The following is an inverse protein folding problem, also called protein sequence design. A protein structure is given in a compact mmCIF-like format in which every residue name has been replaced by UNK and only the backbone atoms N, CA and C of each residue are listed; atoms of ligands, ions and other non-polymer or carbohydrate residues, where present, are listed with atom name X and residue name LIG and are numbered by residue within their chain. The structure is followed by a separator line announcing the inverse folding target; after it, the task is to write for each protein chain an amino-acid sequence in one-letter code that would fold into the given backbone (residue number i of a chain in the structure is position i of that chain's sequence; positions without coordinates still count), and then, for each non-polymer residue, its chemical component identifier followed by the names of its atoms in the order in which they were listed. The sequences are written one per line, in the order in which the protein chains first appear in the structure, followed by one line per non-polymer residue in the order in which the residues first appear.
data_IF_330970670787
#
_entry.id   IF_330970670787
#
_cell.length_a   1.000
_cell.length_b   1.000
_cell.length_c   1.000
_cell.angle_alpha   90.00
_cell.angle_beta   90.00
_cell.angle_gamma   90.00
#
_symmetry.space_group_name_H-M   'P 1'
#
loop_
_entity.id
_entity.type
_entity.pdbx_description
1 polymer ?
#
# COMPACT_ATOMS: atom_id res chain seq x y z
N UNK A 1 -33.82 -3.03 6.07
CA UNK A 1 -32.91 -4.57 6.81
C UNK A 1 -31.56 -4.53 6.51
N UNK A 2 -30.50 -3.57 7.26
CA UNK A 2 -29.36 -3.53 7.64
C UNK A 2 -28.86 -5.06 7.48
N UNK A 3 -27.80 -5.78 6.83
CA UNK A 3 -27.49 -6.63 7.12
C UNK A 3 -25.74 -6.37 7.77
N UNK A 4 -25.98 -6.44 8.84
CA UNK A 4 -24.72 -6.50 9.85
C UNK A 4 -23.80 -7.70 9.22
N UNK A 5 -23.01 -7.66 8.47
CA UNK A 5 -21.92 -8.93 8.50
C UNK A 5 -20.85 -8.82 9.51
N UNK A 6 -21.62 -9.30 10.73
CA UNK A 6 -21.02 -9.56 11.77
C UNK A 6 -19.90 -11.36 11.57
N UNK A 7 -18.13 -10.58 11.49
CA UNK A 7 -17.36 -11.46 10.81
C UNK A 7 -17.54 -12.51 12.15
N UNK A 8 -17.41 -13.19 12.11
CA UNK A 8 -17.60 -14.33 13.20
C UNK A 8 -15.90 -15.13 12.94
N UNK A 9 -14.53 -15.03 13.66
CA UNK A 9 -13.71 -15.49 14.21
C UNK A 9 -12.29 -14.06 13.81
N UNK A 10 -11.62 -13.91 14.95
CA UNK A 10 -10.90 -12.97 14.66
C UNK A 10 -9.78 -12.90 13.22
N UNK A 11 -10.17 -12.41 12.17
CA UNK A 11 -9.74 -12.38 10.88
C UNK A 11 -8.96 -10.59 10.91
N UNK A 12 -8.07 -10.18 11.03
CA UNK A 12 -7.50 -8.70 11.20
C UNK A 12 -7.98 -8.91 9.53
N UNK A 13 -9.19 -7.53 9.46
CA UNK A 13 -9.47 -6.84 8.75
C UNK A 13 -8.69 -5.64 8.29
N UNK A 14 -7.73 -5.88 7.09
CA UNK A 14 -6.93 -4.59 6.61
C UNK A 14 -8.00 -3.75 5.47
N UNK A 15 -8.21 -2.35 5.89
CA UNK A 15 -8.82 -1.34 5.26
C UNK A 15 -8.58 -0.39 4.88
N UNK A 16 -8.21 -1.04 3.15
CA UNK A 16 -7.14 0.09 2.40
C UNK A 16 -8.09 1.81 2.60
N UNK A 17 -7.56 2.39 2.50
CA UNK A 17 -7.56 3.56 2.56
C UNK A 17 -7.07 4.69 1.29
N UNK A 18 -5.86 4.45 0.93
CA UNK A 18 -5.12 4.69 -0.12
C UNK A 18 -4.44 3.84 -1.14
N UNK A 19 -4.22 4.36 -2.40
CA UNK A 19 -3.34 3.72 -2.78
C UNK A 19 -2.49 4.67 -3.74
N UNK A 20 -1.11 4.28 -4.09
CA UNK A 20 -0.35 5.52 -4.40
C UNK A 20 0.89 4.99 -5.61
N UNK A 21 0.81 5.02 -6.87
CA UNK A 21 1.79 4.32 -7.76
C UNK A 21 2.86 5.49 -8.44
N UNK A 22 3.49 4.93 -8.47
CA UNK A 22 4.39 5.65 -9.75
C UNK A 22 5.10 4.75 -10.69
N UNK A 23 4.99 4.84 -11.84
CA UNK A 23 5.29 3.95 -12.80
C UNK A 23 5.82 4.35 -14.13
N UNK A 24 7.01 3.91 -14.05
CA UNK A 24 7.87 4.44 -15.67
C UNK A 24 9.33 3.20 -15.75
N UNK A 25 10.07 3.45 -16.83
CA UNK A 25 10.62 2.60 -17.48
C UNK A 25 12.61 1.99 -16.27
N UNK A 26 12.24 2.75 -15.64
CA UNK A 26 13.32 3.04 -14.20
C UNK A 26 13.07 2.20 -12.98
N UNK A 27 11.74 2.54 -12.41
CA UNK A 27 11.19 3.08 -11.07
C UNK A 27 9.76 2.25 -11.40
N UNK A 28 9.21 1.46 -10.19
CA UNK A 28 7.55 1.52 -10.28
C UNK A 28 7.90 2.19 -8.45
N UNK A 29 7.26 2.48 -7.90
CA UNK A 29 6.55 2.67 -6.99
C UNK A 29 5.20 2.68 -6.77
N UNK A 30 5.15 1.79 -5.40
CA UNK A 30 3.58 1.64 -5.12
C UNK A 30 3.46 1.86 -3.60
N UNK A 31 2.82 2.61 -2.88
CA UNK A 31 2.19 2.58 -1.66
C UNK A 31 0.68 2.60 -1.32
N UNK A 32 0.61 1.47 -0.23
CA UNK A 32 -0.97 1.37 0.42
C UNK A 32 -0.27 1.84 2.13
N UNK A 33 -1.64 2.47 2.01
CA UNK A 33 -2.10 3.31 3.63
C UNK A 33 -3.58 2.54 3.34
N UNK A 34 -3.29 1.67 4.79
CA UNK A 34 -4.27 0.56 5.23
C UNK A 34 -4.61 1.13 6.97
N UNK A 35 -5.65 1.18 6.97
CA UNK A 35 -5.87 0.11 8.87
C UNK A 35 -6.15 -0.88 8.89
N UNK A 36 -5.72 -1.10 10.22
CA UNK A 36 -5.57 -2.65 10.95
C UNK A 36 -6.81 -2.20 11.78
N UNK A 37 -8.07 -2.75 12.19
CA UNK A 37 -8.97 -3.10 12.65
C UNK A 37 -7.75 -2.73 14.83
N UNK A 38 -8.47 -2.36 15.38
CA UNK A 38 -7.94 -1.25 16.68
C UNK A 38 -6.49 -1.19 16.63
N UNK A 39 -5.96 -0.52 16.06
CA UNK A 39 -4.29 -0.78 15.54
C UNK A 39 -4.29 0.62 14.63
N UNK A 40 -3.17 1.12 14.82
CA UNK A 40 -2.10 2.33 14.10
C UNK A 40 -2.39 2.50 12.75
N UNK A 41 -2.82 3.62 11.69
CA UNK A 41 -2.80 3.72 10.29
C UNK A 41 -1.16 3.44 10.01
N UNK A 42 -1.01 2.34 8.77
CA UNK A 42 0.14 1.95 8.61
C UNK A 42 -0.09 2.36 7.00
N UNK A 43 1.39 2.67 6.41
CA UNK A 43 1.68 2.36 5.03
C UNK A 43 2.52 1.42 4.87
N UNK A 44 2.43 1.05 3.60
CA UNK A 44 3.30 0.25 3.15
C UNK A 44 4.14 0.46 1.77
N UNK A 45 5.07 0.89 1.80
CA UNK A 45 5.73 1.11 0.21
C UNK A 45 6.76 0.03 -0.17
N UNK A 46 6.90 -0.03 -1.71
CA UNK A 46 7.73 -0.84 -2.31
C UNK A 46 8.07 -0.06 -3.52
N UNK A 47 9.13 -0.51 -3.69
CA UNK A 47 10.06 0.37 -4.46
C UNK A 47 10.71 -0.46 -5.62
N UNK A 48 10.61 -0.89 -6.93
CA UNK A 48 11.19 -1.82 -7.99
C UNK A 48 11.99 -0.93 -8.93
N UNK A 49 13.15 -1.54 -9.15
CA UNK A 49 13.83 -1.28 -9.94
C UNK A 49 14.28 -2.71 -11.24
N UNK A 50 14.29 -2.06 -12.48
CA UNK A 50 14.05 -3.23 -13.77
C UNK A 50 14.72 -4.50 -13.52
N UNK A 51 16.36 -4.16 -12.71
CA UNK A 51 17.39 -4.89 -12.76
C UNK A 51 17.78 -5.40 -11.13
N UNK A 52 17.22 -4.52 -10.17
CA UNK A 52 17.27 -4.85 -8.56
C UNK A 52 16.53 -5.73 -7.88
N UNK A 53 16.74 -5.43 -6.74
CA UNK A 53 16.18 -6.04 -5.52
C UNK A 53 15.01 -4.75 -5.39
N UNK A 54 13.71 -5.83 -4.96
CA UNK A 54 12.82 -4.43 -4.54
C UNK A 54 12.86 -4.27 -3.32
N UNK A 55 12.90 -2.94 -2.80
CA UNK A 55 12.99 -2.19 -1.58
C UNK A 55 11.30 -1.91 -1.02
N UNK A 56 11.42 -2.65 0.17
CA UNK A 56 9.68 -2.73 1.01
C UNK A 56 10.21 -1.64 2.14
N UNK A 57 9.45 -0.66 2.70
CA UNK A 57 9.39 -0.18 3.91
C UNK A 57 8.04 -0.17 4.08
N UNK A 58 7.99 0.08 5.64
CA UNK A 58 6.56 0.26 6.62
C UNK A 58 6.39 1.46 7.55
N UNK A 59 5.59 2.00 7.34
CA UNK A 59 5.62 3.35 8.42
C UNK A 59 4.28 3.02 9.05
N UNK A 60 3.94 3.56 10.44
CA UNK A 60 3.21 3.91 11.29
C UNK A 60 2.81 5.02 11.63
N UNK A 61 1.51 5.68 12.22
CA UNK A 61 1.54 7.21 12.50
C UNK A 61 0.31 6.88 13.25
N UNK A 62 0.76 7.89 14.31
CA UNK A 62 -1.18 7.83 15.36
C UNK A 62 -2.16 8.06 14.85
N UNK A 63 -1.88 8.90 13.61
CA UNK A 63 -3.14 9.83 12.69
C UNK A 63 -2.80 9.15 11.19
N UNK A 64 -4.13 8.82 10.60
CA UNK A 64 -4.44 8.63 9.04
C UNK A 64 -3.96 10.02 8.29
N UNK A 65 -4.07 10.84 8.39
CA UNK A 65 -4.19 12.53 7.86
C UNK A 65 -2.64 12.83 7.92
N UNK A 66 -1.83 12.59 8.64
CA UNK A 66 -0.27 12.62 8.79
C UNK A 66 0.26 11.78 8.12
N UNK A 67 -0.45 10.88 8.02
CA UNK A 67 0.77 9.47 7.37
C UNK A 67 -0.04 9.56 5.65
N UNK A 68 -0.97 10.02 5.35
CA UNK A 68 -1.64 10.24 4.00
C UNK A 68 -0.13 11.66 3.49
N UNK A 69 -0.07 12.24 4.03
CA UNK A 69 0.25 14.04 4.01
C UNK A 69 2.20 13.44 3.61
N UNK A 70 2.40 12.61 4.37
CA UNK A 70 3.78 12.20 4.49
C UNK A 70 4.01 11.27 3.07
N UNK A 71 2.98 10.32 2.62
CA UNK A 71 2.84 9.67 1.96
C UNK A 71 2.75 10.54 0.25
N UNK A 72 1.96 11.32 0.45
CA UNK A 72 1.75 12.51 -0.48
C UNK A 72 2.97 13.02 -0.78
N UNK A 73 3.81 13.53 0.07
CA UNK A 73 4.99 14.06 -0.04
C UNK A 73 6.03 13.38 -1.05
N UNK A 74 6.21 11.80 -0.32
CA UNK A 74 7.27 11.27 -0.87
C UNK A 74 7.03 10.33 -1.83
N UNK A 75 5.93 10.52 -2.45
CA UNK A 75 5.35 10.47 -3.56
C UNK A 75 6.02 11.22 -4.96
N UNK A 76 5.47 12.25 -4.58
CA UNK A 76 5.47 13.66 -5.09
C UNK A 76 7.15 13.71 -5.61
N UNK A 77 7.97 13.71 -4.63
CA UNK A 77 9.04 13.56 -4.53
C UNK A 77 10.24 12.50 -5.60
N UNK A 78 9.13 11.52 -5.61
CA UNK A 78 9.70 10.24 -6.79
C UNK A 78 8.62 10.26 -7.74
N UNK A 79 8.09 10.84 -7.78
CA UNK A 79 7.45 11.54 -9.44
C UNK A 79 8.06 12.41 -10.41
N UNK A 80 8.94 13.90 -9.17
CA UNK A 80 9.13 14.59 -9.84
C UNK A 80 10.88 14.41 -10.38
N UNK A 81 11.67 13.47 -9.32
CA UNK A 81 13.33 12.94 -9.43
C UNK A 81 13.06 12.64 -10.48
N UNK A 82 12.08 11.42 -11.01
CA UNK A 82 12.23 10.71 -12.32
C UNK A 82 11.46 10.81 -13.13
N UNK A 83 10.88 12.25 -13.19
CA UNK A 83 9.72 12.67 -14.63
C UNK A 83 8.52 11.63 -14.87
N UNK A 84 7.94 11.42 -13.90
CA UNK A 84 6.73 10.37 -13.93
C UNK A 84 5.69 10.70 -13.28
N UNK A 85 4.42 9.87 -14.19
CA UNK A 85 2.99 10.78 -13.75
C UNK A 85 2.84 9.52 -12.19
N UNK A 86 2.31 10.13 -11.03
CA UNK A 86 1.79 9.88 -10.04
C UNK A 86 0.78 9.78 -10.11
N UNK A 87 -0.35 8.82 -9.59
CA UNK A 87 -1.50 8.31 -9.90
C UNK A 87 -1.97 8.19 -8.23
N UNK A 88 -2.86 8.43 -7.80
CA UNK A 88 -3.40 8.10 -6.26
C UNK A 88 -5.01 8.17 -6.39
N UNK A 89 -5.30 6.89 -5.52
CA UNK A 89 -6.51 6.42 -5.37
C UNK A 89 -7.13 6.49 -4.30
N UNK A 90 -7.94 7.25 -3.45
CA UNK A 90 -8.66 6.94 -2.46
C UNK A 90 -9.73 6.01 -2.91
N UNK A 91 -9.87 4.95 -1.35
CA UNK A 91 -10.56 3.87 -2.21
C UNK A 91 -11.31 3.70 -0.78
N UNK A 92 -13.09 3.59 -1.37
CA UNK A 92 -13.81 3.39 -0.78
C UNK A 92 -14.09 2.59 0.23
N UNK A 93 -14.28 2.86 1.68
CA UNK A 93 -14.97 2.26 2.59
C UNK A 93 -15.20 0.65 2.25
N UNK A 94 -14.89 -0.54 2.80
CA UNK A 94 -15.58 -1.95 2.26
C UNK A 94 -14.38 -2.29 1.45
N UNK A 95 -13.26 -2.22 0.79
CA UNK A 95 -12.20 -2.78 0.46
C UNK A 95 -10.74 -2.86 0.86
N UNK A 96 -11.03 -4.69 1.44
CA UNK A 96 -10.92 -5.09 2.16
C UNK A 96 -9.61 -6.29 1.42
N UNK A 97 -8.10 -5.97 1.94
CA UNK A 97 -6.88 -6.33 0.99
C UNK A 97 -5.96 -7.37 1.68
N UNK A 98 -6.34 -8.02 2.68
CA UNK A 98 -5.84 -9.15 3.34
C UNK A 98 -5.20 -9.97 2.47
N UNK A 99 -5.29 -10.51 1.71
CA UNK A 99 -4.76 -11.19 0.69
C UNK A 99 -3.35 -10.17 0.04
N UNK A 100 -3.35 -9.11 -0.13
CA UNK A 100 -2.36 -7.98 -1.14
C UNK A 100 -2.06 -7.69 0.19
N UNK A 101 -2.23 -6.98 1.43
CA UNK A 101 -1.18 -6.73 2.36
C UNK A 101 -0.40 -7.60 2.40
N UNK A 102 -0.96 -9.04 3.09
CA UNK A 102 -0.22 -10.12 3.70
C UNK A 102 0.76 -10.66 2.72
N UNK A 103 1.01 -10.56 1.59
CA UNK A 103 1.33 -10.67 0.40
C UNK A 103 2.44 -10.11 0.04
N UNK A 104 2.07 -8.34 0.06
CA UNK A 104 3.47 -7.52 0.61
C UNK A 104 4.39 -7.52 1.84
N UNK A 105 3.51 -7.62 2.90
CA UNK A 105 4.45 -8.20 4.10
C UNK A 105 5.45 -9.49 3.91
N UNK A 106 4.69 -10.54 3.05
CA UNK A 106 5.38 -11.40 2.94
C UNK A 106 6.28 -11.06 1.88
N UNK A 107 6.71 -10.64 1.15
CA UNK A 107 7.81 -10.26 0.21
C UNK A 107 8.15 -9.48 0.87
N UNK A 108 8.12 -8.46 1.91
CA UNK A 108 9.37 -7.93 2.65
C UNK A 108 10.10 -8.79 3.69
N UNK A 109 9.73 -9.74 3.95
CA UNK A 109 10.27 -10.74 4.97
C UNK A 109 11.06 -11.77 4.39
N UNK A 110 10.39 -11.98 3.20
CA UNK A 110 11.18 -13.02 1.88
C UNK A 110 12.68 -12.60 1.25
N UNK A 111 12.83 -11.46 1.33
CA UNK A 111 14.25 -10.61 0.50
C UNK A 111 14.05 -11.31 -0.57
N UNK A 112 13.23 -11.07 -2.13
CA UNK A 112 13.38 -11.28 -2.99
C UNK A 112 12.79 -12.29 -4.11
N UNK A 113 11.53 -12.09 -3.86
CA UNK A 113 10.85 -12.51 -4.57
C UNK A 113 9.29 -11.50 -5.15
N UNK A 114 9.04 -11.70 -6.62
CA UNK A 114 8.40 -10.25 -7.09
C UNK A 114 7.10 -9.94 -6.59
N UNK A 115 6.63 -9.27 -6.70
CA UNK A 115 5.10 -9.01 -6.05
C UNK A 115 4.34 -9.63 -7.61
N UNK A 116 2.94 -10.42 -7.34
CA UNK A 116 2.13 -11.00 -8.37
C UNK A 116 1.35 -9.59 -9.43
N UNK A 117 1.02 -9.64 -10.52
CA UNK A 117 1.12 -9.08 -11.41
C UNK A 117 -1.11 -8.80 -11.12
N UNK A 118 -1.72 -9.36 -10.50
CA UNK A 118 -2.84 -9.73 -9.81
C UNK A 118 -3.82 -8.58 -9.67
N UNK A 119 -3.29 -7.13 -9.82
CA UNK A 119 -4.25 -6.16 -9.55
C UNK A 119 -4.13 -5.05 -10.56
N UNK A 120 -3.77 -5.44 -11.89
CA UNK A 120 -4.27 -4.74 -12.72
C UNK A 120 -4.90 -4.61 -14.14
N UNK A 121 -6.19 -5.90 -13.99
CA UNK A 121 -7.21 -5.68 -15.02
C UNK A 121 -8.15 -4.85 -14.35
#
# INVERSE_FOLDING_TARGET
MVVEIIGQDGIMQHQIKRVVAVRGQRLEYLCVVYLENGRQPKAICSVRFPRDSTILSQRECSNIEDLEALIDSYSRVISECFGYRMNSVSVPRGVYADGFIRHVRDCARLEGCNAPDAFLN
#
